data_IF_853714247961
#
_entry.id   IF_853714247961
#
_cell.length_a   1.000
_cell.length_b   1.000
_cell.length_c   1.000
_cell.angle_alpha   90.00
_cell.angle_beta   90.00
_cell.angle_gamma   90.00
#
_symmetry.space_group_name_H-M   'P 1'
#
loop_
_entity.id
_entity.type
_entity.pdbx_description
1 polymer ?
#
# COMPACT_ATOMS: atom_id res chain seq x y z
N UNK A 1 20.64 20.14 -19.38
CA UNK A 1 21.64 20.75 -18.48
C UNK A 1 20.96 21.56 -17.38
N UNK A 2 21.32 21.55 -16.37
CA UNK A 2 20.37 22.37 -15.53
C UNK A 2 19.36 21.24 -13.95
N UNK A 3 19.65 19.87 -14.50
CA UNK A 3 19.08 19.07 -14.01
C UNK A 3 18.73 19.22 -12.16
N UNK A 4 19.83 19.24 -11.29
CA UNK A 4 20.45 19.68 -9.98
C UNK A 4 19.64 20.94 -9.68
N UNK A 5 19.76 21.96 -10.06
CA UNK A 5 19.39 23.16 -9.80
C UNK A 5 17.79 23.22 -9.84
N UNK A 6 17.31 22.30 -10.66
CA UNK A 6 15.88 22.50 -11.07
C UNK A 6 15.12 21.56 -9.66
N UNK A 7 16.01 20.83 -9.16
CA UNK A 7 15.61 19.81 -8.05
C UNK A 7 16.04 20.61 -6.85
N UNK A 8 17.18 20.95 -6.63
CA UNK A 8 17.21 21.84 -5.48
C UNK A 8 16.31 23.21 -5.28
N UNK A 9 15.86 23.72 -6.44
CA UNK A 9 14.88 24.69 -6.75
C UNK A 9 13.31 23.76 -6.04
N UNK A 10 13.00 22.64 -6.67
CA UNK A 10 11.55 22.03 -5.91
C UNK A 10 11.45 22.04 -4.26
N UNK A 11 13.08 21.09 -4.25
CA UNK A 11 13.20 21.22 -3.11
C UNK A 11 13.60 22.13 -1.84
N UNK A 12 13.79 22.82 -2.22
CA UNK A 12 13.64 24.46 -1.60
C UNK A 12 12.55 24.87 -1.15
N UNK A 13 11.28 24.58 -2.05
CA UNK A 13 9.93 25.22 -2.64
C UNK A 13 9.58 24.22 -1.39
N UNK A 14 9.22 23.26 -1.64
CA UNK A 14 8.89 22.03 -0.90
C UNK A 14 8.62 22.16 0.45
N UNK A 15 9.93 22.58 0.81
CA UNK A 15 10.55 22.29 2.12
C UNK A 15 10.06 23.55 3.01
N UNK A 16 9.59 24.82 2.10
CA UNK A 16 9.08 25.98 2.78
C UNK A 16 7.45 26.12 3.00
N UNK A 17 6.87 24.65 2.51
CA UNK A 17 5.49 24.15 2.73
C UNK A 17 5.37 23.65 4.22
N UNK A 18 3.80 23.35 4.87
CA UNK A 18 3.42 22.12 5.24
C UNK A 18 3.26 20.93 4.71
N UNK A 19 3.80 20.74 3.66
CA UNK A 19 3.42 18.90 3.04
C UNK A 19 4.22 18.09 4.62
N UNK A 20 3.48 17.24 4.60
CA UNK A 20 3.99 16.77 5.64
C UNK A 20 5.04 15.08 4.97
N UNK A 21 4.43 14.95 3.75
CA UNK A 21 4.61 13.73 2.47
C UNK A 21 4.21 13.64 1.63
N UNK A 22 4.92 12.99 0.14
CA UNK A 22 4.86 12.97 -1.23
C UNK A 22 4.88 11.93 -1.74
N UNK A 23 4.63 11.37 -2.37
CA UNK A 23 4.67 9.92 -3.32
C UNK A 23 5.19 9.97 -4.26
N UNK A 24 6.20 9.03 -4.55
CA UNK A 24 6.53 8.71 -6.18
C UNK A 24 6.47 7.62 -6.64
N UNK A 25 5.28 7.49 -7.50
CA UNK A 25 4.75 5.64 -8.10
C UNK A 25 6.42 5.61 -8.96
N UNK A 26 6.19 4.02 -8.41
CA UNK A 26 7.60 2.80 -8.55
C UNK A 26 6.72 1.75 -8.71
N UNK A 27 6.80 1.53 -10.20
CA UNK A 27 5.61 -0.12 -10.12
C UNK A 27 6.29 -1.16 -10.48
N UNK A 28 7.98 -0.89 -10.80
CA UNK A 28 8.33 -2.65 -10.90
C UNK A 28 10.07 -2.05 -10.39
N UNK A 29 10.38 -3.65 -9.58
CA UNK A 29 11.69 -3.52 -9.29
C UNK A 29 12.57 -3.04 -10.22
N UNK A 30 12.43 -3.19 -11.77
CA UNK A 30 13.13 -3.57 -12.58
C UNK A 30 12.83 -1.72 -13.55
N UNK A 31 14.04 -1.15 -13.43
CA UNK A 31 13.79 0.29 -14.07
C UNK A 31 13.56 0.47 -15.49
N UNK A 32 13.86 -0.62 -16.37
CA UNK A 32 13.17 -0.39 -18.01
C UNK A 32 11.64 -0.88 -17.88
N UNK A 33 11.34 -1.70 -17.23
CA UNK A 33 10.19 -1.86 -17.37
C UNK A 33 9.29 -1.16 -16.43
N UNK A 34 10.23 -0.25 -15.09
CA UNK A 34 8.64 0.49 -14.83
C UNK A 34 8.89 1.74 -15.82
N UNK A 35 9.98 2.17 -16.38
CA UNK A 35 10.01 3.29 -17.58
C UNK A 35 8.85 3.53 -18.49
N UNK A 36 9.06 1.61 -19.40
CA UNK A 36 8.55 1.71 -20.06
C UNK A 36 6.73 1.40 -20.15
N UNK A 37 6.53 1.13 -18.80
CA UNK A 37 4.96 0.84 -18.40
C UNK A 37 4.23 2.45 -18.12
N UNK A 38 5.22 3.29 -17.25
CA UNK A 38 5.17 4.69 -17.16
C UNK A 38 4.97 5.73 -18.11
N UNK A 39 5.95 4.93 -19.54
CA UNK A 39 6.23 6.12 -20.96
C UNK A 39 7.55 7.26 -20.25
N UNK A 40 7.96 6.95 -19.33
CA UNK A 40 8.81 8.07 -18.83
C UNK A 40 10.65 7.78 -18.70
N UNK A 41 11.22 7.19 -19.73
CA UNK A 41 12.09 7.04 -20.17
C UNK A 41 13.46 8.08 -19.19
N UNK A 42 14.25 7.25 -18.53
CA UNK A 42 15.65 7.70 -17.30
C UNK A 42 14.81 8.58 -16.14
N UNK A 43 13.43 8.01 -15.91
CA UNK A 43 12.99 8.77 -14.35
C UNK A 43 13.52 8.02 -13.30
N UNK A 44 13.87 6.30 -13.66
CA UNK A 44 14.44 5.97 -12.36
C UNK A 44 16.02 6.40 -11.96
N UNK A 45 16.56 7.06 -13.10
CA UNK A 45 17.68 7.72 -12.93
C UNK A 45 17.87 8.93 -12.51
N UNK A 46 16.63 9.36 -12.71
CA UNK A 46 16.14 11.23 -12.43
C UNK A 46 16.06 10.86 -10.45
N UNK A 47 14.95 9.66 -10.29
CA UNK A 47 15.06 9.83 -8.91
C UNK A 47 15.89 9.36 -8.21
N UNK A 48 17.10 8.60 -8.96
CA UNK A 48 18.33 8.40 -7.54
C UNK A 48 19.29 9.53 -7.61
N UNK A 49 18.98 10.50 -8.47
CA UNK A 49 19.75 11.78 -8.16
C UNK A 49 19.30 12.34 -7.70
N UNK A 50 18.04 12.65 -8.08
CA UNK A 50 17.08 13.48 -6.79
C UNK A 50 16.96 13.28 -4.87
N UNK A 51 16.88 11.83 -4.88
CA UNK A 51 16.65 11.87 -3.65
C UNK A 51 17.39 11.63 -2.70
N UNK A 52 19.19 12.09 -2.75
CA UNK A 52 19.61 12.86 -2.40
C UNK A 52 19.68 14.19 -1.86
N UNK A 53 19.14 15.13 -3.19
CA UNK A 53 18.79 16.62 -3.11
C UNK A 53 17.94 16.50 -1.75
N UNK A 54 16.89 15.74 -2.19
CA UNK A 54 16.03 15.88 -1.31
C UNK A 54 15.86 16.03 0.32
N UNK A 55 16.92 14.65 0.63
CA UNK A 55 17.23 14.24 1.77
C UNK A 55 18.13 15.63 2.57
N UNK A 56 18.74 16.28 1.63
CA UNK A 56 19.53 17.61 2.25
C UNK A 56 18.31 18.50 2.54
N UNK A 57 17.15 18.94 2.40
CA UNK A 57 16.10 19.76 2.38
C UNK A 57 14.58 18.89 3.47
N UNK A 58 15.83 17.99 3.87
CA UNK A 58 14.78 17.36 5.22
C UNK A 58 13.00 16.40 4.85
N UNK A 59 13.50 16.33 3.46
CA UNK A 59 12.18 15.53 2.12
C UNK A 59 12.89 14.18 2.02
N UNK A 60 12.11 13.12 2.55
CA UNK A 60 12.04 11.66 2.78
C UNK A 60 10.48 11.33 1.62
N UNK A 61 10.57 11.76 0.60
CA UNK A 61 9.51 11.08 -0.50
C UNK A 61 9.30 9.77 -0.01
N UNK A 62 7.93 9.13 -0.19
CA UNK A 62 7.78 7.81 -0.18
C UNK A 62 7.52 6.98 -1.84
N UNK A 63 8.54 5.71 -1.69
CA UNK A 63 8.15 5.01 -2.97
C UNK A 63 6.77 4.98 -2.76
N UNK A 64 6.05 4.73 -4.06
CA UNK A 64 4.35 4.20 -4.29
C UNK A 64 4.49 2.97 -4.73
N UNK A 65 4.63 1.38 -4.57
CA UNK A 65 4.13 0.55 -5.71
C UNK A 65 2.96 0.27 -5.65
N UNK A 66 2.68 0.43 -7.35
CA UNK A 66 1.16 0.12 -7.80
C UNK A 66 1.46 -1.69 -7.51
N UNK A 67 0.40 -2.34 -7.08
CA UNK A 67 1.05 -3.82 -6.97
C UNK A 67 0.42 -3.98 -8.52
N UNK A 68 0.92 -4.80 -9.07
CA UNK A 68 1.45 -5.45 -10.51
C UNK A 68 1.74 -6.38 -11.15
N UNK A 69 1.43 -7.22 -11.77
CA UNK A 69 2.28 -8.16 -12.80
C UNK A 69 3.52 -8.23 -12.63
N UNK A 70 4.09 -7.16 -12.62
CA UNK A 70 5.20 -6.94 -13.40
C UNK A 70 6.16 -6.25 -12.06
N UNK A 71 6.18 -6.28 -10.84
CA UNK A 71 6.14 -5.92 -9.54
C UNK A 71 7.73 -6.27 -9.89
N UNK A 72 8.22 -7.74 -9.85
CA UNK A 72 9.28 -8.11 -9.62
C UNK A 72 10.44 -7.75 -11.04
N UNK A 73 10.03 -7.34 -11.90
CA UNK A 73 10.28 -7.31 -13.43
C UNK A 73 9.13 -7.60 -14.24
N UNK A 74 9.66 -8.09 -15.52
CA UNK A 74 8.69 -8.68 -16.52
C UNK A 74 8.56 -10.09 -16.04
N UNK A 75 7.64 -10.69 -15.97
CA UNK A 75 7.66 -11.98 -15.69
C UNK A 75 7.35 -12.90 -17.48
N UNK A 76 7.97 -14.07 -16.69
CA UNK A 76 8.30 -14.94 -18.64
C UNK A 76 6.41 -15.83 -18.38
N UNK A 77 5.85 -15.81 -16.54
CA UNK A 77 4.84 -16.79 -16.67
C UNK A 77 4.41 -16.25 -14.83
N UNK A 78 3.40 -16.14 -14.92
CA UNK A 78 2.96 -16.40 -13.20
C UNK A 78 1.99 -17.62 -13.03
N UNK A 79 2.61 -18.33 -11.99
CA UNK A 79 1.93 -19.65 -11.76
C UNK A 79 0.46 -19.38 -11.30
N UNK A 80 -0.52 -20.39 -12.00
CA UNK A 80 -1.85 -20.05 -11.73
C UNK A 80 -2.43 -20.26 -10.02
N UNK A 81 -1.99 -21.11 -9.02
CA UNK A 81 -1.66 -22.34 -8.48
C UNK A 81 -1.48 -20.96 -7.33
N UNK A 82 -2.42 -20.91 -6.37
CA UNK A 82 -1.84 -20.41 -5.33
C UNK A 82 -0.84 -20.25 -4.59
N UNK A 83 0.14 -21.48 -4.27
CA UNK A 83 1.32 -21.12 -4.24
C UNK A 83 2.51 -21.05 -5.00
N UNK A 84 2.35 -21.36 -5.67
CA UNK A 84 3.18 -20.66 -7.24
C UNK A 84 3.43 -19.28 -7.03
N UNK A 85 1.75 -18.59 -7.28
CA UNK A 85 1.87 -17.76 -7.42
C UNK A 85 2.41 -16.50 -6.11
N UNK A 86 1.70 -16.82 -4.99
CA UNK A 86 2.58 -16.70 -3.56
C UNK A 86 4.15 -16.67 -3.48
N UNK A 87 4.45 -17.53 -3.85
CA UNK A 87 6.12 -17.58 -4.09
C UNK A 87 6.98 -16.36 -5.17
N UNK A 88 6.49 -16.38 -5.94
CA UNK A 88 6.65 -15.66 -6.98
C UNK A 88 6.60 -14.09 -6.52
N UNK A 89 5.24 -13.83 -6.27
CA UNK A 89 5.21 -12.67 -5.55
C UNK A 89 5.84 -11.95 -4.60
N UNK A 90 6.52 -13.10 -3.30
CA UNK A 90 7.05 -12.84 -2.28
C UNK A 90 8.49 -12.38 -2.97
N UNK A 91 9.05 -13.15 -4.09
CA UNK A 91 10.69 -12.67 -5.14
C UNK A 91 10.23 -11.36 -5.43
N UNK A 92 8.65 -11.40 -5.92
CA UNK A 92 8.80 -9.70 -6.63
C UNK A 92 8.84 -8.59 -5.64
N UNK A 93 8.20 -9.20 -4.52
CA UNK A 93 8.51 -8.18 -3.46
C UNK A 93 9.61 -7.81 -2.70
N UNK A 94 10.43 -8.80 -2.60
CA UNK A 94 11.49 -8.66 -1.66
C UNK A 94 12.99 -8.11 -3.25
N UNK A 95 12.34 -8.02 -4.24
CA UNK A 95 13.37 -7.63 -5.89
C UNK A 95 13.04 -5.87 -5.02
N UNK A 96 12.15 -5.94 -5.15
CA UNK A 96 11.36 -4.38 -5.32
C UNK A 96 11.56 -3.53 -3.51
N UNK A 97 11.87 -4.09 -2.70
CA UNK A 97 11.86 -3.06 -1.37
C UNK A 97 13.40 -3.50 -1.53
N UNK A 98 14.16 -4.04 -1.76
CA UNK A 98 15.79 -3.87 -2.01
C UNK A 98 16.14 -2.97 -2.89
N UNK A 99 15.51 -2.87 -4.15
CA UNK A 99 15.52 -1.71 -5.36
C UNK A 99 14.69 -0.52 -4.66
N UNK A 100 14.19 -0.07 -4.20
CA UNK A 100 14.02 1.09 -3.29
C UNK A 100 14.87 1.62 -2.85
N UNK A 101 15.30 0.54 -1.63
CA UNK A 101 15.81 1.11 -0.63
C UNK A 101 17.44 1.55 -1.09
N UNK A 102 17.42 0.66 -2.70
CA UNK A 102 18.97 0.51 -3.03
C UNK A 102 19.26 2.27 -4.17
N UNK A 103 17.47 2.46 -4.09
CA UNK A 103 17.57 4.21 -5.04
C UNK A 103 17.66 5.19 -3.63
N UNK A 104 17.28 4.64 -2.47
CA UNK A 104 17.64 5.56 -1.23
C UNK A 104 16.27 6.17 -1.02
N UNK A 105 15.34 5.55 -1.41
CA UNK A 105 14.15 5.81 -0.73
C UNK A 105 14.08 5.09 1.01
N UNK A 106 13.48 5.74 2.06
CA UNK A 106 13.28 5.29 3.60
C UNK A 106 11.51 5.22 3.90
N UNK A 107 10.76 5.59 3.16
CA UNK A 107 9.42 5.17 3.17
C UNK A 107 9.05 4.22 2.08
N UNK A 108 8.30 3.52 2.10
CA UNK A 108 7.58 2.94 1.26
C UNK A 108 6.10 2.48 1.20
N UNK A 109 5.23 2.48 0.66
CA UNK A 109 3.67 1.52 0.56
C UNK A 109 3.31 1.04 -0.41
N UNK A 110 2.38 0.08 -0.56
CA UNK A 110 1.72 -0.63 -1.91
C UNK A 110 0.55 -0.18 -1.93
N UNK A 111 0.23 0.35 -2.93
CA UNK A 111 -1.41 0.41 -3.60
C UNK A 111 -1.90 -0.60 -4.35
N UNK A 112 -2.60 -1.73 -3.69
CA UNK A 112 -3.40 -2.98 -3.64
C UNK A 112 -4.10 -2.95 -5.15
N UNK A 113 -3.76 -4.24 -5.98
CA UNK A 113 -4.44 -4.12 -7.03
C UNK A 113 -5.86 -3.48 -7.48
N UNK A 114 -6.08 -2.19 -8.07
CA UNK A 114 -7.18 -1.86 -8.79
C UNK A 114 -7.71 -2.49 -9.48
N UNK A 115 -8.45 -3.87 -10.10
CA UNK A 115 -8.78 -4.49 -11.03
C UNK A 115 -10.10 -4.03 -10.68
N UNK A 116 -11.22 -3.12 -12.11
CA UNK A 116 -12.62 -3.04 -12.05
C UNK A 116 -12.89 -2.77 -13.22
N UNK A 117 -13.67 -2.70 -13.75
CA UNK A 117 -14.46 -2.44 -15.32
C UNK A 117 -14.52 -1.17 -15.20
N UNK A 118 -13.87 -0.22 -16.39
CA UNK A 118 -13.38 1.21 -16.31
C UNK A 118 -14.88 2.07 -16.13
N UNK A 119 -16.00 1.74 -16.58
CA UNK A 119 -16.93 2.31 -17.16
C UNK A 119 -18.19 2.33 -15.71
N UNK A 120 -17.64 1.59 -14.83
CA UNK A 120 -18.76 1.41 -13.17
C UNK A 120 -17.40 2.45 -12.27
N UNK A 121 -16.53 2.89 -12.34
CA UNK A 121 -16.07 4.11 -11.26
C UNK A 121 -16.17 5.63 -11.83
N UNK A 122 -15.70 6.35 -10.68
CA UNK A 122 -16.19 7.63 -10.99
C UNK A 122 -14.31 7.55 -10.97
N UNK A 123 -13.62 6.96 -10.72
CA UNK A 123 -11.79 7.36 -10.63
C UNK A 123 -11.59 6.33 -12.02
N UNK A 124 -10.82 7.04 -13.08
CA UNK A 124 -10.07 6.38 -14.32
C UNK A 124 -9.61 5.58 -14.19
N UNK A 125 -8.35 5.26 -13.29
CA UNK A 125 -7.37 5.15 -12.74
C UNK A 125 -7.70 3.19 -12.63
N UNK A 126 -8.97 2.99 -12.99
CA UNK A 126 -9.03 1.25 -12.43
C UNK A 126 -8.88 1.33 -14.67
N UNK A 127 -7.92 -0.10 -14.29
CA UNK A 127 -7.61 -0.30 -15.79
C UNK A 127 -8.04 -1.49 -16.05
N UNK A 128 -8.31 -1.86 -17.36
CA UNK A 128 -8.74 -2.67 -17.88
C UNK A 128 -7.58 -3.73 -18.49
N UNK A 129 -6.48 -3.33 -18.44
CA UNK A 129 -5.30 -4.25 -18.91
C UNK A 129 -5.24 -5.56 -18.16
N UNK A 130 -4.55 -6.41 -18.35
CA UNK A 130 -4.24 -7.40 -17.33
C UNK A 130 -3.21 -7.49 -16.49
N UNK A 131 -2.25 -6.62 -16.57
CA UNK A 131 -1.20 -5.67 -15.67
C UNK A 131 -1.75 -5.97 -14.20
N UNK A 132 -2.74 -5.52 -14.11
CA UNK A 132 -3.41 -4.90 -12.36
C UNK A 132 -4.38 -6.27 -12.36
N UNK A 133 -5.10 -7.19 -13.16
CA UNK A 133 -6.12 -8.22 -13.12
C UNK A 133 -5.83 -8.97 -12.46
N UNK A 134 -6.36 -9.36 -10.54
CA UNK A 134 -5.75 -10.93 -10.39
C UNK A 134 -7.37 -11.51 -10.23
N UNK A 135 -7.23 -12.98 -10.35
CA UNK A 135 -8.54 -13.51 -9.60
C UNK A 135 -8.55 -13.57 -7.87
N UNK A 136 -9.46 -13.63 -7.25
CA UNK A 136 -9.66 -14.08 -5.65
C UNK A 136 -8.44 -14.65 -5.10
N UNK A 137 -8.33 -15.55 -5.81
CA UNK A 137 -7.14 -17.16 -4.89
C UNK A 137 -5.87 -15.87 -5.51
N UNK A 138 -5.95 -15.40 -6.71
CA UNK A 138 -4.26 -15.07 -6.75
C UNK A 138 -4.36 -13.93 -5.95
N UNK A 139 -5.36 -13.02 -5.44
CA UNK A 139 -4.88 -11.67 -4.48
C UNK A 139 -5.10 -12.53 -3.83
N UNK A 140 -5.53 -13.33 -3.16
CA UNK A 140 -4.78 -13.75 -1.00
C UNK A 140 -3.97 -14.23 -1.37
N UNK A 141 -3.36 -14.96 -3.01
CA UNK A 141 -1.35 -15.45 -3.02
C UNK A 141 -0.87 -14.05 -3.03
N UNK A 142 -1.12 -13.12 -3.57
CA UNK A 142 -0.37 -11.70 -3.25
C UNK A 142 -0.27 -10.81 -2.22
N UNK A 143 -1.48 -10.86 -1.61
CA UNK A 143 -1.12 -10.56 -0.25
C UNK A 143 -0.96 -10.89 0.62
N UNK A 144 -0.92 -12.66 0.60
CA UNK A 144 0.16 -12.76 1.77
C UNK A 144 1.33 -13.09 1.45
N UNK A 145 1.78 -12.86 0.27
CA UNK A 145 3.12 -12.90 -0.19
C UNK A 145 4.05 -11.51 0.65
N UNK A 146 3.21 -10.01 0.12
CA UNK A 146 2.95 -8.90 0.76
C UNK A 146 3.30 -9.07 2.05
N UNK A 147 2.06 -9.49 3.17
CA UNK A 147 2.11 -9.87 4.61
C UNK A 147 3.21 -11.00 5.15
N UNK A 148 3.79 -11.24 4.16
CA UNK A 148 5.21 -12.36 4.88
C UNK A 148 6.60 -11.23 4.42
N UNK A 149 6.34 -10.79 3.75
CA UNK A 149 7.61 -9.72 3.31
C UNK A 149 7.87 -8.93 3.82
N UNK A 150 7.09 -8.32 3.99
CA UNK A 150 6.70 -7.17 5.04
C UNK A 150 8.03 -7.15 6.28
N UNK A 151 7.19 -7.81 7.12
CA UNK A 151 8.44 -7.90 8.44
C UNK A 151 9.77 -8.37 8.54
N UNK A 152 10.66 -8.56 6.94
CA UNK A 152 11.74 -8.70 6.31
C UNK A 152 12.52 -7.42 6.38
N UNK A 153 11.69 -6.45 5.93
CA UNK A 153 12.32 -5.19 5.43
C UNK A 153 11.69 -3.95 6.82
N UNK A 154 11.03 -4.12 7.68
CA UNK A 154 10.24 -3.43 8.73
C UNK A 154 11.66 -2.28 9.36
N UNK A 155 12.85 -3.20 9.34
CA UNK A 155 13.93 -2.39 10.50
C UNK A 155 14.57 -1.62 9.40
N UNK A 156 14.72 -1.57 8.12
CA UNK A 156 15.73 -0.74 7.10
C UNK A 156 14.49 0.06 6.25
N UNK A 157 13.39 -0.26 6.32
CA UNK A 157 12.69 0.85 5.71
C UNK A 157 10.96 1.27 6.41
N UNK A 158 10.65 2.21 6.14
CA UNK A 158 9.41 2.08 6.94
C UNK A 158 8.09 1.93 5.61
N UNK A 159 7.64 0.83 6.17
CA UNK A 159 6.28 0.17 5.17
C UNK A 159 5.52 0.31 5.67
N UNK A 160 4.43 1.61 5.27
CA UNK A 160 3.48 2.12 5.57
C UNK A 160 2.40 1.17 5.90
N UNK A 161 1.97 0.00 4.75
CA UNK A 161 0.89 -0.88 4.66
C UNK A 161 0.96 -1.75 5.88
N UNK A 162 -0.50 -1.63 6.14
CA UNK A 162 -0.16 -2.32 7.99
C UNK A 162 -0.24 -3.99 7.52
N UNK A 163 -0.30 -4.77 8.49
CA UNK A 163 -0.38 -6.15 8.34
C UNK A 163 -1.83 -6.48 8.60
N UNK A 164 -2.38 -5.67 9.62
CA UNK A 164 -3.25 -6.01 9.84
C UNK A 164 -4.73 -6.09 8.71
N UNK A 165 -4.00 -4.86 7.91
CA UNK A 165 -4.83 -4.58 7.12
C UNK A 165 -4.89 -5.78 5.62
N UNK A 166 -3.97 -6.37 5.07
CA UNK A 166 -3.33 -7.58 4.60
C UNK A 166 -4.33 -9.01 5.01
N UNK A 167 -3.82 -9.13 6.44
CA UNK A 167 -4.70 -10.17 7.08
C UNK A 167 -6.39 -10.38 6.63
N UNK A 168 -7.13 -8.85 6.85
CA UNK A 168 -8.44 -8.50 6.81
C UNK A 168 -8.51 -8.89 5.16
N UNK A 169 -7.75 -8.09 4.10
CA UNK A 169 -7.74 -8.90 2.97
C UNK A 169 -7.88 -10.48 2.52
N UNK A 170 -6.89 -10.69 2.83
CA UNK A 170 -6.59 -11.74 2.67
C UNK A 170 -7.67 -13.04 3.14
N UNK A 171 -8.44 -12.91 4.77
CA UNK A 171 -9.39 -13.39 4.56
C UNK A 171 -10.46 -13.40 3.89
N UNK A 172 -11.07 -12.31 3.41
CA UNK A 172 -11.95 -11.74 2.71
C UNK A 172 -11.74 -12.61 1.15
N UNK A 173 -10.47 -12.42 0.69
CA UNK A 173 -10.76 -13.37 -0.90
C UNK A 173 -10.26 -14.59 -0.52
N UNK A 174 -10.20 -15.25 0.97
CA UNK A 174 -10.81 -16.83 1.11
C UNK A 174 -12.27 -17.14 1.36
N UNK A 175 -13.01 -15.92 1.02
CA UNK A 175 -14.44 -16.31 1.20
C UNK A 175 -15.04 -15.99 2.52
N UNK A 176 -14.54 -14.97 3.34
CA UNK A 176 -15.00 -14.39 4.62
C UNK A 176 -15.52 -12.95 3.97
N UNK A 177 -16.29 -12.97 3.42
CA UNK A 177 -16.84 -11.62 2.70
C UNK A 177 -16.99 -10.53 4.14
N UNK A 178 -17.64 -10.50 5.01
CA UNK A 178 -17.39 -9.95 6.15
C UNK A 178 -16.56 -9.53 6.80
N UNK A 179 -14.75 -9.81 6.68
CA UNK A 179 -13.72 -9.90 7.26
C UNK A 179 -13.13 -8.29 7.12
N UNK A 180 -12.73 -7.98 8.40
CA UNK A 180 -12.60 -6.47 8.37
C UNK A 180 -13.19 -5.32 8.96
N UNK A 181 -13.04 -4.25 8.79
CA UNK A 181 -14.18 -2.98 8.86
C UNK A 181 -14.61 -2.62 7.39
N UNK A 182 -15.15 -2.12 7.60
CA UNK A 182 -16.43 -1.32 6.51
C UNK A 182 -15.42 -0.63 5.88
N UNK A 183 -15.24 0.13 4.54
CA UNK A 183 -14.50 1.07 3.95
C UNK A 183 -15.55 2.56 4.93
N UNK A 184 -14.68 3.61 5.29
CA UNK A 184 -15.23 4.74 5.02
C UNK A 184 -15.45 6.13 3.98
N UNK A 185 -15.62 5.58 3.04
CA UNK A 185 -15.78 6.21 1.99
C UNK A 185 -17.72 6.54 1.72
N UNK A 186 -17.61 8.23 1.72
CA UNK A 186 -18.94 8.64 1.81
C UNK A 186 -19.01 9.27 3.24
N UNK A 187 -18.29 8.70 4.43
CA UNK A 187 -18.58 9.52 5.57
C UNK A 187 -17.02 10.32 5.89
N UNK A 188 -16.70 9.31 5.80
CA UNK A 188 -14.80 10.45 6.10
C UNK A 188 -14.12 10.65 4.94
N UNK A 189 -14.16 9.73 4.02
CA UNK A 189 -13.49 9.96 2.93
C UNK A 189 -14.69 10.07 1.61
N UNK A 190 -13.73 10.84 0.58
CA UNK A 190 -14.71 11.42 -0.36
C UNK A 190 -14.02 11.36 -2.07
N UNK A 191 -14.58 11.05 -3.07
CA UNK A 191 -14.00 11.19 -4.59
C UNK A 191 -14.63 12.80 -4.88
N UNK A 192 -13.66 13.77 -5.57
CA UNK A 192 -14.25 14.70 -6.43
C UNK A 192 -14.08 14.82 -7.35
N UNK A 193 -14.57 14.67 -8.35
CA UNK A 193 -14.13 14.75 -10.25
C UNK A 193 -13.70 16.53 -10.23
N UNK A 194 -12.36 16.28 -10.51
CA UNK A 194 -12.00 17.75 -10.93
C UNK A 194 -12.97 18.63 -11.65
N UNK A 195 -12.85 17.51 -13.05
CA UNK A 195 -13.75 18.78 -13.88
C UNK A 195 -14.58 18.81 -13.63
N UNK A 196 -15.87 18.31 -13.12
CA UNK A 196 -17.51 19.03 -12.81
C UNK A 196 -17.44 18.96 -11.04
N UNK A 197 -16.36 18.76 -10.71
CA UNK A 197 -16.62 19.04 -8.84
C UNK A 197 -17.69 17.93 -8.52
N UNK A 198 -18.14 17.19 -8.74
CA UNK A 198 -19.06 16.49 -8.32
C UNK A 198 -18.75 15.14 -7.31
N UNK A 199 -18.86 14.89 -6.49
CA UNK A 199 -18.41 14.32 -4.90
C UNK A 199 -19.37 12.94 -5.05
N UNK A 200 -18.38 11.76 -4.95
CA UNK A 200 -18.66 10.56 -4.79
C UNK A 200 -18.46 10.36 -3.89
N UNK A 201 -18.87 8.81 -2.99
CA UNK A 201 -17.92 8.05 -1.37
C UNK A 201 -16.79 7.75 -1.71
N UNK A 202 -16.50 7.74 -3.07
CA UNK A 202 -15.20 6.76 -3.02
C UNK A 202 -15.10 6.92 -5.24
N UNK A 203 -13.85 6.23 -5.41
CA UNK A 203 -13.77 5.81 -7.06
C UNK A 203 -14.10 5.04 -7.32
N UNK A 204 -14.78 4.00 -6.81
CA UNK A 204 -15.56 2.93 -7.15
C UNK A 204 -16.93 2.70 -6.97
N UNK A 205 -17.65 4.37 -6.43
CA UNK A 205 -19.28 3.87 -6.23
C UNK A 205 -19.49 5.65 -7.16
N UNK A 206 -19.15 5.32 -8.35
CA UNK A 206 -19.41 6.19 -9.73
C UNK A 206 -20.95 7.17 -10.08
N UNK A 207 -21.66 5.60 -9.58
CA UNK A 207 -23.22 5.62 -9.86
C UNK A 207 -23.62 6.12 -8.75
N UNK A 208 -23.22 6.48 -7.71
CA UNK A 208 -23.84 7.62 -6.17
C UNK A 208 -22.86 8.88 -6.13
N UNK A 209 -23.53 9.08 -6.90
CA UNK A 209 -23.39 10.99 -7.10
C UNK A 209 -24.19 11.66 -6.03
N UNK A 210 -23.21 12.49 -5.10
CA UNK A 210 -23.61 13.16 -3.89
C UNK A 210 -23.81 14.38 -4.28
N UNK A 211 -23.85 15.14 -5.28
CA UNK A 211 -23.84 16.01 -5.71
C UNK A 211 -22.65 17.04 -5.66
N UNK A 212 -22.72 18.64 -5.88
CA UNK A 212 -21.55 19.18 -5.77
C UNK A 212 -20.77 19.51 -4.50
N UNK A 213 -19.51 19.54 -4.89
CA UNK A 213 -18.46 19.26 -3.51
C UNK A 213 -19.03 20.53 -2.69
N UNK A 214 -19.05 21.73 -3.13
CA UNK A 214 -19.18 23.08 -2.17
C UNK A 214 -21.08 23.03 -1.69
N UNK A 215 -21.53 21.33 -2.13
CA UNK A 215 -22.79 22.10 -1.29
C UNK A 215 -22.97 20.85 -1.21
N UNK A 216 -21.73 19.40 -0.27
CA UNK A 216 -21.95 18.81 0.48
C UNK A 216 -22.66 18.84 1.60
N UNK A 217 -23.59 18.01 1.96
CA UNK A 217 -23.98 18.07 3.85
C UNK A 217 -22.99 16.72 4.23
N UNK A 218 -22.27 17.13 4.59
CA UNK A 218 -21.42 16.44 5.33
C UNK A 218 -21.83 15.94 6.75
N UNK A 219 -22.76 16.05 7.54
CA UNK A 219 -23.45 15.76 8.12
C UNK A 219 -24.65 14.26 8.16
N UNK A 220 -24.69 14.16 6.80
CA UNK A 220 -25.65 13.29 6.06
C UNK A 220 -24.82 11.77 5.91
N UNK A 221 -24.17 11.16 7.29
CA UNK A 221 -23.56 10.17 6.87
C UNK A 221 -24.31 9.01 5.93
N UNK A 222 -23.52 8.15 4.67
CA UNK A 222 -24.06 6.98 4.14
C UNK A 222 -24.17 5.73 5.32
N UNK A 223 -24.67 5.45 5.41
CA UNK A 223 -24.83 4.58 6.39
C UNK A 223 -24.33 2.85 6.06
N UNK A 224 -24.28 2.95 4.56
CA UNK A 224 -23.64 1.85 4.12
C UNK A 224 -22.22 1.54 4.52
N UNK A 225 -22.32 -0.49 4.89
CA UNK A 225 -20.94 -0.79 4.99
C UNK A 225 -20.62 -1.64 3.76
N UNK A 226 -19.27 -1.12 2.94
CA UNK A 226 -18.74 -1.21 2.04
C UNK A 226 -17.66 -2.19 1.99
N UNK A 227 -17.36 -3.00 1.23
CA UNK A 227 -15.99 -3.96 1.15
C UNK A 227 -15.73 -3.99 -0.34
N UNK A 228 -16.43 -3.43 -1.10
CA UNK A 228 -16.26 -3.77 -2.41
C UNK A 228 -14.94 -3.40 -3.17
N UNK A 229 -13.90 -2.89 -2.48
CA UNK A 229 -12.91 -2.18 -2.97
C UNK A 229 -11.62 -2.67 -2.31
N UNK A 230 -10.39 -3.24 -2.91
CA UNK A 230 -9.00 -3.31 -1.83
C UNK A 230 -8.26 -2.11 -1.56
N UNK A 231 -8.62 -0.85 -2.18
CA UNK A 231 -8.24 0.13 -2.30
C UNK A 231 -7.27 0.62 -0.89
N UNK A 232 -6.00 0.81 -0.62
CA UNK A 232 -5.32 0.93 0.70
C UNK A 232 -5.65 2.05 1.41
N UNK A 233 -5.66 3.15 0.51
CA UNK A 233 -6.64 4.52 1.20
C UNK A 233 -7.45 4.67 1.93
N UNK A 234 -8.31 3.27 1.59
CA UNK A 234 -9.60 3.48 2.79
C UNK A 234 -9.07 1.70 3.38
N UNK A 235 -8.64 0.49 3.22
CA UNK A 235 -8.61 -0.70 4.15
C UNK A 235 -7.82 -0.21 5.23
N UNK A 236 -6.47 0.30 4.85
CA UNK A 236 -5.61 0.71 5.75
C UNK A 236 -6.25 1.71 6.94
N UNK A 237 -6.51 2.65 6.76
CA UNK A 237 -7.30 3.66 7.62
C UNK A 237 -8.61 2.88 8.40
N UNK A 238 -9.53 1.99 7.63
CA UNK A 238 -10.80 1.34 8.30
C UNK A 238 -10.11 0.44 9.10
N UNK A 239 -8.81 -0.11 9.12
CA UNK A 239 -8.56 -1.20 9.96
C UNK A 239 -7.51 -0.63 10.86
N UNK A 240 -6.99 0.55 10.81
CA UNK A 240 -5.90 0.77 11.72
C UNK A 240 -6.99 1.74 13.08
N UNK A 241 -7.69 2.36 12.10
CA UNK A 241 -9.03 3.01 13.29
C UNK A 241 -10.60 2.10 13.92
N UNK A 242 -10.68 1.31 12.92
CA UNK A 242 -12.11 0.57 13.42
C UNK A 242 -11.39 0.01 15.34
N UNK A 243 -10.82 -0.60 15.35
CA UNK A 243 -10.74 -0.96 16.47
C UNK A 243 -11.05 -0.07 17.81
N UNK A 244 -10.21 1.07 17.87
CA UNK A 244 -10.93 2.19 18.05
C UNK A 244 -11.84 2.91 18.49
N UNK A 245 -12.51 2.98 16.91
CA UNK A 245 -13.96 3.15 17.20
C UNK A 245 -14.99 2.75 17.52
N UNK A 246 -14.95 1.33 17.59
CA UNK A 246 -15.63 -0.24 18.30
C UNK A 246 -15.40 -0.05 19.64
N UNK A 247 -14.23 0.41 20.27
CA UNK A 247 -13.85 0.71 21.23
C UNK A 247 -15.10 1.72 22.09
N UNK A 248 -14.49 2.68 21.33
CA UNK A 248 -15.81 3.72 22.08
C UNK A 248 -17.36 3.96 21.98
N UNK A 249 -17.13 2.87 20.83
CA UNK A 249 -19.19 2.96 20.60
C UNK A 249 -19.53 1.70 21.67
N UNK A 250 -18.89 0.70 20.86
CA UNK A 250 -19.13 -0.51 21.65
C UNK A 250 -18.30 -1.56 22.54
N UNK A 251 -17.68 -1.19 23.51
CA UNK A 251 -16.34 -1.30 24.21
C UNK A 251 -16.80 -3.57 24.51
N UNK A 252 -17.91 -3.71 24.76
CA UNK A 252 -18.44 -5.15 25.09
C UNK A 252 -18.13 -6.08 23.71
N UNK A 253 -18.23 -5.18 22.52
CA UNK A 253 -18.62 -6.12 21.57
C UNK A 253 -17.09 -6.24 21.08
N UNK A 254 -16.12 -5.26 21.27
CA UNK A 254 -14.46 -5.31 21.05
C UNK A 254 -13.95 -6.49 21.97
N UNK A 255 -14.29 -6.56 23.33
CA UNK A 255 -13.54 -7.54 24.42
C UNK A 255 -13.84 -8.78 23.60
N UNK A 256 -15.30 -9.11 23.29
CA UNK A 256 -15.86 -10.33 22.36
C UNK A 256 -14.48 -10.71 21.55
N UNK A 257 -14.73 -9.62 20.47
CA UNK A 257 -13.79 -9.74 19.26
C UNK A 257 -12.68 -10.09 18.99
N UNK A 258 -11.64 -9.50 20.24
CA UNK A 258 -10.41 -9.72 20.70
C UNK A 258 -10.47 -10.77 21.32
N UNK A 259 -11.13 -11.67 21.79
CA UNK A 259 -10.99 -13.15 22.65
C UNK A 259 -10.85 -14.22 21.13
N UNK A 260 -11.65 -13.68 20.53
CA UNK A 260 -11.94 -14.32 18.97
C UNK A 260 -11.16 -14.58 17.96
N UNK A 261 -10.37 -13.20 17.83
CA UNK A 261 -9.33 -12.31 16.63
C UNK A 261 -8.38 -12.30 17.61
N UNK A 262 -7.57 -12.80 18.63
CA UNK A 262 -6.17 -13.13 18.93
C UNK A 262 -5.25 -12.68 17.73
N UNK A 263 -5.02 -13.30 16.88
CA UNK A 263 -4.19 -13.08 15.99
C UNK A 263 -4.43 -11.47 15.04
N UNK A 264 -5.34 -11.41 14.92
CA UNK A 264 -5.64 -9.50 14.49
C UNK A 264 -5.65 -8.75 15.17
N UNK A 265 -5.96 -8.54 16.44
CA UNK A 265 -5.53 -8.09 17.74
C UNK A 265 -3.91 -8.01 17.95
N UNK A 266 -3.26 -9.20 17.90
CA UNK A 266 -1.82 -9.24 17.93
C UNK A 266 -0.75 -8.21 16.79
N UNK A 267 -1.78 -8.71 15.18
CA UNK A 267 -0.96 -7.85 14.16
C UNK A 267 -1.65 -6.18 14.23
N UNK A 268 -2.46 -5.69 14.78
CA UNK A 268 -2.95 -4.46 15.05
C UNK A 268 -1.87 -3.72 15.81
N UNK A 269 -1.65 -4.19 17.12
CA UNK A 269 -0.68 -3.48 18.27
C UNK A 269 0.72 -3.52 17.57
N UNK A 270 1.15 -4.56 16.98
CA UNK A 270 2.32 -4.70 16.46
C UNK A 270 2.66 -3.71 15.14
N UNK A 271 1.48 -3.51 14.24
CA UNK A 271 1.24 -2.33 13.61
C UNK A 271 1.31 -0.99 14.33
N UNK A 272 0.68 -0.77 15.26
CA UNK A 272 0.63 0.83 16.12
C UNK A 272 2.30 0.81 17.14
N UNK A 273 2.83 0.14 17.32
CA UNK A 273 3.85 -0.01 17.52
C UNK A 273 4.81 0.15 16.49
N UNK A 274 4.72 -0.32 15.13
CA UNK A 274 5.78 0.22 14.35
C UNK A 274 5.40 1.42 13.51
N UNK A 275 3.84 1.82 13.55
CA UNK A 275 3.74 3.32 12.58
C UNK A 275 4.06 4.68 14.22
N UNK A 276 3.76 4.18 15.00
CA UNK A 276 4.92 5.08 16.37
C UNK A 276 6.27 5.19 16.14
N UNK A 277 6.86 4.12 16.13
CA UNK A 277 8.60 3.58 15.62
C UNK A 277 8.77 4.65 14.36
N UNK A 278 7.90 4.50 12.87
CA UNK A 278 8.07 5.26 12.12
C UNK A 278 7.65 7.10 12.32
N UNK A 279 7.65 7.60 13.39
CA UNK A 279 6.72 8.98 13.44
C UNK A 279 5.40 8.92 12.40
N UNK A 280 4.60 8.10 12.31
CA UNK A 280 3.61 7.89 11.75
C UNK A 280 3.79 8.49 9.98
N UNK A 281 5.22 8.06 9.45
CA UNK A 281 5.33 8.27 8.40
C UNK A 281 5.64 9.40 8.25
N UNK A 282 6.14 10.43 9.03
CA UNK A 282 6.20 11.78 8.54
C UNK A 282 7.33 11.86 7.68
N UNK A 283 7.31 12.15 6.54
CA UNK A 283 8.34 12.67 5.03
C UNK A 283 9.11 13.17 5.59
N UNK A 284 9.05 14.65 6.64
CA UNK A 284 9.76 15.07 7.19
C UNK A 284 11.34 14.96 8.04
N UNK A 285 11.61 13.74 8.62
CA UNK A 285 11.78 13.09 9.33
C UNK A 285 13.08 11.72 9.02
N UNK A 286 14.18 11.57 8.99
CA UNK A 286 14.79 10.59 8.77
C UNK A 286 14.63 9.66 8.89
N UNK A 287 15.13 8.25 8.56
CA UNK A 287 14.87 7.19 8.97
C UNK A 287 15.70 6.80 10.47
N UNK A 288 15.06 6.49 11.63
CA UNK A 288 15.69 6.01 12.83
C UNK A 288 15.81 4.78 13.19
N UNK A 289 17.16 4.30 12.31
CA UNK A 289 17.72 2.96 12.25
C UNK A 289 17.51 2.14 13.45
N UNK A 290 17.78 3.11 15.23
CA UNK A 290 17.90 2.53 15.95
C UNK A 290 16.62 2.36 16.44
N UNK A 291 15.73 2.83 16.46
CA UNK A 291 14.22 2.67 17.17
C UNK A 291 13.69 1.50 15.88
N UNK A 292 14.25 1.28 14.95
CA UNK A 292 13.62 0.76 13.81
C UNK A 292 14.17 -1.21 14.34
N UNK A 293 15.71 -1.06 14.88
CA UNK A 293 16.12 -2.72 14.93
C UNK A 293 15.45 -3.41 15.54
N UNK A 294 14.68 -3.15 16.34
CA UNK A 294 13.50 -3.89 16.85
C UNK A 294 12.78 -5.10 15.96
N UNK A 295 12.33 -3.96 15.18
CA UNK A 295 11.74 -4.91 14.24
C UNK A 295 12.54 -5.94 12.95
N UNK A 296 14.04 -5.80 13.23
CA UNK A 296 14.29 -7.14 12.53
C UNK A 296 13.54 -8.31 12.85
N UNK A 297 13.61 -8.83 11.87
CA UNK A 297 13.11 -10.64 12.41
C UNK A 297 13.93 -11.67 11.76
N UNK A 298 15.02 -12.38 12.40
CA UNK A 298 15.33 -13.56 11.70
C UNK A 298 14.34 -14.30 11.16
N UNK A 299 14.09 -14.34 9.91
CA UNK A 299 13.21 -15.11 9.01
C UNK A 299 13.86 -16.14 8.34
N UNK A 300 14.14 -16.83 8.31
CA UNK A 300 15.10 -17.84 7.29
C UNK A 300 14.85 -17.27 6.04
N UNK A 301 15.82 -17.40 5.31
CA UNK A 301 15.59 -16.95 3.70
C UNK A 301 14.52 -18.22 3.17
N UNK A 302 14.19 -18.10 1.84
CA UNK A 302 13.34 -18.88 1.35
C UNK A 302 14.01 -20.02 0.50
N UNK A 303 15.03 -19.64 0.02
CA UNK A 303 16.10 -20.78 -0.32
C UNK A 303 16.33 -21.65 0.40
N UNK A 304 15.96 -21.89 2.19
CA UNK A 304 16.56 -23.29 2.40
C UNK A 304 15.47 -24.58 2.54
N UNK A 305 14.02 -24.19 1.45
CA UNK A 305 13.25 -24.91 2.22
C UNK A 305 13.25 -26.12 0.37
N UNK A 306 13.31 -25.42 -0.30
CA UNK A 306 13.51 -26.05 -2.43
C UNK A 306 14.50 -27.23 -1.94
N UNK A 307 15.25 -27.46 -1.39
CA UNK A 307 16.99 -28.30 -1.70
C UNK A 307 16.03 -29.36 -0.83
N UNK A 308 14.96 -29.12 0.31
CA UNK A 308 14.81 -30.66 0.95
C UNK A 308 13.54 -31.49 0.23
N UNK A 309 13.17 -31.42 -0.86
CA UNK A 309 12.07 -31.79 -1.11
C UNK A 309 12.94 -32.62 -2.71
N UNK A 310 13.65 -32.31 -3.22
CA UNK A 310 14.44 -32.39 -4.47
C UNK A 310 15.87 -34.30 -4.17
N UNK A 311 15.17 -34.58 -2.65
CA UNK A 311 16.50 -35.57 -1.71
C UNK A 311 15.45 -36.55 -1.63
N UNK A 312 14.16 -36.61 -1.82
CA UNK A 312 13.31 -37.84 -1.90
C UNK A 312 12.33 -38.15 -3.24
N UNK A 313 13.00 -38.27 -4.43
CA UNK A 313 12.41 -39.08 -5.84
C UNK A 313 13.09 -39.59 -6.34
#
# INVERSE_FOLDING_TARGET
PDFEQRIHTLAGRLARTRLSTFWISVDSAVAEVHEAMRGLPGVVRGMARALPIFHQYELYPSANLGINRNTGGLPAEIPEDAEGCRLFFLQAFERFYQGVEALGFTIVNACYPMSGEPDQGAYRAASSDDVVRFSPAQRAAVYRALFETIPRFRHRLRIFSPRSSLHALIRQHEGEANAGYPCPGGRDFFFVDARRGDTFPCGYRGEDNLGKFWQLDTSRQDGAECRRCDWECFRDPAEMIGPLQDFLRRPWRVAQKCLREREALGLWLEDLRYYRACEFFNGRRPLDTARLARFCRDIPEAGDRGAAVAARV
#
